data_IF_238355152974
#
_entry.id   IF_238355152974
#
_cell.length_a   1.000
_cell.length_b   1.000
_cell.length_c   1.000
_cell.angle_alpha   90.00
_cell.angle_beta   90.00
_cell.angle_gamma   90.00
#
_symmetry.space_group_name_H-M   'P 1'
#
loop_
_entity.id
_entity.type
_entity.pdbx_description
1 polymer ?
#
# COMPACT_ATOMS: atom_id res chain seq x y z
N UNK A 1 -2.06 -4.39 -18.37
CA UNK A 1 -2.38 -3.52 -17.50
C UNK A 1 -1.35 -2.62 -17.18
N UNK A 2 -2.19 -1.00 -16.83
CA UNK A 2 -0.92 0.14 -16.60
C UNK A 2 -0.52 -0.01 -15.41
N UNK A 3 0.07 -0.12 -14.89
CA UNK A 3 0.63 0.55 -12.81
C UNK A 3 0.17 1.83 -13.28
N UNK A 4 -0.58 1.49 -11.50
CA UNK A 4 -1.13 2.89 -10.92
C UNK A 4 -0.12 3.43 -9.85
N UNK A 5 0.02 4.85 -9.31
CA UNK A 5 0.80 4.71 -8.26
C UNK A 5 -0.38 4.54 -6.72
N UNK A 6 0.41 4.79 -5.88
CA UNK A 6 -0.40 4.25 -4.24
C UNK A 6 -1.27 5.24 -3.89
N UNK A 7 -1.85 6.64 -4.90
CA UNK A 7 -2.64 7.00 -4.50
C UNK A 7 -4.25 6.17 -4.81
N UNK A 8 -3.98 5.54 -5.90
CA UNK A 8 -4.89 4.75 -6.08
C UNK A 8 -5.44 3.92 -5.16
N UNK A 9 -4.73 3.90 -4.28
CA UNK A 9 -5.46 3.38 -2.92
C UNK A 9 -5.83 4.07 -1.46
N UNK A 10 -6.15 5.64 -2.00
CA UNK A 10 -6.52 6.28 -1.33
C UNK A 10 -7.85 6.13 -0.18
N UNK A 11 -9.17 5.82 -1.38
CA UNK A 11 -10.21 4.93 -0.88
C UNK A 11 -10.17 3.92 0.17
N UNK A 12 -9.61 2.75 -0.58
CA UNK A 12 -9.57 1.40 0.50
C UNK A 12 -9.33 1.78 1.69
N UNK A 13 -7.80 2.60 1.97
CA UNK A 13 -7.06 2.60 3.02
C UNK A 13 -7.76 3.83 3.69
N UNK A 14 -8.65 4.73 3.56
CA UNK A 14 -9.97 5.89 4.28
C UNK A 14 -10.89 5.11 5.01
N UNK A 15 -11.24 4.06 4.58
CA UNK A 15 -12.51 3.01 4.41
C UNK A 15 -11.51 2.29 6.14
N UNK A 16 -9.78 1.60 5.54
CA UNK A 16 -9.57 0.88 6.97
C UNK A 16 -9.07 1.66 7.86
N UNK A 17 -8.37 2.75 7.86
CA UNK A 17 -7.43 3.42 8.41
C UNK A 17 -7.98 4.39 9.63
N UNK A 18 -9.52 5.39 8.94
CA UNK A 18 -9.82 6.30 9.43
C UNK A 18 -8.70 7.53 9.19
N UNK A 19 -7.38 7.51 8.73
CA UNK A 19 -6.53 8.92 8.69
C UNK A 19 -6.00 8.83 7.28
N UNK A 20 -5.91 9.66 6.25
CA UNK A 20 -5.14 10.16 5.01
C UNK A 20 -4.08 8.94 5.48
N UNK A 21 -3.57 7.93 4.45
CA UNK A 21 -2.44 6.72 4.48
C UNK A 21 -1.74 7.34 3.74
N UNK A 22 -2.03 7.73 2.36
CA UNK A 22 -1.00 7.57 1.25
C UNK A 22 -0.01 8.87 1.23
N UNK A 23 -0.08 9.55 2.42
CA UNK A 23 0.74 10.18 2.86
C UNK A 23 1.86 9.76 4.20
N UNK A 24 1.45 9.05 4.69
CA UNK A 24 2.34 8.16 5.52
C UNK A 24 3.51 7.74 5.07
N UNK A 25 4.97 7.66 5.44
CA UNK A 25 6.18 7.40 5.08
C UNK A 25 6.12 6.24 5.70
N UNK A 26 6.68 5.27 4.53
CA UNK A 26 7.02 4.04 4.54
C UNK A 26 8.66 3.86 4.54
N UNK A 27 9.03 2.42 5.03
CA UNK A 27 10.91 1.81 5.25
C UNK A 27 10.55 0.63 4.62
N UNK A 28 11.33 -0.02 3.49
CA UNK A 28 10.91 -1.36 3.07
C UNK A 28 11.79 -2.27 3.90
N UNK A 29 10.95 -3.29 4.47
CA UNK A 29 11.91 -4.23 5.04
C UNK A 29 13.07 -4.74 4.34
N UNK A 30 13.09 -5.24 3.05
CA UNK A 30 13.87 -5.45 1.78
C UNK A 30 14.72 -4.88 1.28
N UNK A 31 14.55 -3.71 0.80
CA UNK A 31 15.79 -3.11 0.47
C UNK A 31 16.05 -1.57 1.11
N UNK A 32 15.32 -1.16 2.44
CA UNK A 32 15.46 -0.05 2.99
C UNK A 32 15.42 1.44 1.94
N UNK A 33 14.44 1.26 1.36
CA UNK A 33 13.88 2.34 0.17
C UNK A 33 12.82 3.03 0.98
N UNK A 34 12.58 4.13 0.98
CA UNK A 34 11.37 4.91 2.01
C UNK A 34 11.21 6.31 0.91
N UNK A 35 9.67 6.30 1.33
CA UNK A 35 8.81 7.32 0.14
C UNK A 35 7.67 6.97 1.02
N UNK A 36 6.43 8.12 0.90
CA UNK A 36 5.31 7.64 1.13
C UNK A 36 4.40 6.64 0.46
N UNK A 37 3.49 6.14 0.93
CA UNK A 37 2.47 5.30 0.46
C UNK A 37 1.89 5.43 -0.87
N UNK A 38 1.90 6.94 -1.12
CA UNK A 38 1.47 7.27 -2.67
C UNK A 38 2.60 7.28 -3.73
N UNK A 39 4.07 7.01 -3.45
CA UNK A 39 4.90 6.20 -4.69
C UNK A 39 5.21 4.58 -4.77
N UNK A 40 4.02 4.09 -4.04
CA UNK A 40 3.94 2.48 -3.98
C UNK A 40 3.35 2.23 -5.40
N UNK A 41 4.32 1.42 -5.94
CA UNK A 41 3.48 0.82 -7.32
C UNK A 41 2.48 -0.11 -7.31
N UNK A 42 1.59 0.43 -7.98
CA UNK A 42 0.09 -0.83 -7.71
C UNK A 42 -0.15 -1.24 -8.96
N UNK A 43 -0.66 -2.68 -8.38
CA UNK A 43 -1.63 -2.91 -9.66
C UNK A 43 -2.99 -3.58 -9.31
N UNK A 44 -3.51 -3.91 -10.35
CA UNK A 44 -5.74 -4.16 -10.07
C UNK A 44 -5.83 -5.08 -11.73
N UNK A 45 -7.00 -6.14 -11.38
CA UNK A 45 -7.07 -6.76 -10.11
C UNK A 45 -6.86 -8.41 -10.23
N UNK A 46 -6.17 -8.65 -9.32
CA UNK A 46 -6.22 -10.27 -9.18
C UNK A 46 -5.66 -10.54 -7.99
N UNK A 47 -5.62 -10.94 -6.58
CA UNK A 47 -7.02 -11.63 -5.81
C UNK A 47 -7.64 -10.09 -5.32
N UNK A 48 -6.85 -9.09 -5.42
CA UNK A 48 -6.95 -7.46 -4.94
C UNK A 48 -6.16 -6.50 -5.14
N UNK A 49 -5.77 -5.70 -4.88
CA UNK A 49 -4.53 -4.53 -4.92
C UNK A 49 -3.34 -4.89 -4.35
N UNK A 50 -2.25 -4.69 -4.96
CA UNK A 50 -0.78 -5.28 -4.29
C UNK A 50 -0.05 -3.64 -4.76
N UNK A 51 0.17 -3.50 -3.51
CA UNK A 51 1.24 -2.48 -3.41
C UNK A 51 2.51 -2.67 -3.28
N UNK A 52 3.56 -2.44 -4.25
CA UNK A 52 4.91 -2.60 -4.13
C UNK A 52 5.62 -1.91 -4.19
N UNK A 53 7.18 -2.49 -3.64
CA UNK A 53 8.01 -1.12 -3.01
C UNK A 53 8.72 -1.12 -4.36
N UNK A 54 8.87 0.58 -4.99
CA UNK A 54 9.61 0.91 -6.07
C UNK A 54 10.96 0.56 -6.19
N UNK A 55 11.54 0.54 -5.42
CA UNK A 55 13.26 0.32 -5.08
C UNK A 55 13.55 -1.24 -5.69
N UNK A 56 12.55 -2.42 -5.35
CA UNK A 56 13.21 -3.93 -5.37
C UNK A 56 11.74 -4.63 -5.63
N UNK A 57 10.37 -3.89 -5.80
CA UNK A 57 9.31 -4.88 -6.41
C UNK A 57 8.91 -5.87 -5.27
N UNK A 58 9.35 -5.09 -4.03
CA UNK A 58 8.73 -6.47 -2.76
C UNK A 58 7.38 -6.24 -2.46
N UNK A 59 6.43 -6.97 -1.98
CA UNK A 59 5.07 -6.69 -1.90
C UNK A 59 5.15 -6.01 -0.51
N UNK A 60 4.50 -5.01 -0.51
CA UNK A 60 4.74 -3.91 0.69
C UNK A 60 3.18 -3.57 1.49
N UNK A 61 2.18 -3.84 0.87
CA UNK A 61 1.07 -3.86 0.98
C UNK A 61 0.00 -4.69 -0.21
N UNK A 62 -0.85 -5.93 0.64
CA UNK A 62 -2.59 -6.39 -0.07
C UNK A 62 -3.30 -5.58 0.13
N UNK A 63 -4.61 -5.29 -0.64
CA UNK A 63 -5.89 -5.21 0.48
C UNK A 63 -6.47 -6.16 -0.55
N UNK A 64 -6.83 -7.16 -0.07
CA UNK A 64 -8.35 -8.34 -0.96
C UNK A 64 -9.74 -7.71 -0.09
N UNK A 65 -10.67 -8.12 -1.35
CA UNK A 65 -11.98 -7.08 -0.69
C UNK A 65 -13.02 -8.71 -0.76
N UNK A 66 -13.50 -9.13 0.23
CA UNK A 66 -14.96 -10.34 -0.17
C UNK A 66 -15.82 -9.46 0.05
N UNK A 67 -16.84 -10.27 -0.01
CA UNK A 67 -18.25 -9.31 0.07
C UNK A 67 -18.82 -9.46 1.95
N UNK A 68 -17.87 -10.08 2.45
CA UNK A 68 -17.76 -9.81 4.20
C UNK A 68 -16.51 -8.99 4.49
N UNK A 69 -15.87 -8.85 4.10
CA UNK A 69 -14.46 -8.87 4.80
C UNK A 69 -13.75 -8.25 4.20
N UNK A 70 -12.83 -7.34 4.41
CA UNK A 70 -11.45 -6.51 4.22
C UNK A 70 -10.35 -7.23 4.85
N UNK A 71 -9.29 -7.71 3.79
CA UNK A 71 -8.12 -8.01 4.67
C UNK A 71 -6.93 -6.74 4.11
N UNK A 72 -6.18 -6.44 4.93
CA UNK A 72 -5.27 -5.94 4.47
C UNK A 72 -3.88 -6.51 5.18
N UNK A 73 -2.91 -6.83 4.66
CA UNK A 73 -1.42 -7.29 4.85
C UNK A 73 -0.74 -6.36 4.27
N UNK A 74 0.09 -5.98 5.50
CA UNK A 74 1.36 -5.08 5.28
C UNK A 74 2.91 -6.18 5.64
N UNK A 75 3.63 -5.61 4.69
CA UNK A 75 4.84 -6.50 4.56
C UNK A 75 5.74 -6.23 5.56
N UNK A 76 6.66 -6.32 5.55
CA UNK A 76 8.01 -5.80 6.21
C UNK A 76 8.43 -4.30 5.63
N UNK A 77 7.71 -3.49 6.61
CA UNK A 77 7.37 -2.54 6.42
C UNK A 77 6.78 -1.73 7.49
N UNK A 78 7.70 -0.55 7.96
CA UNK A 78 8.08 0.90 9.18
C UNK A 78 6.56 1.94 8.27
N UNK A 79 5.67 1.93 9.08
CA UNK A 79 4.88 2.88 8.81
C UNK A 79 4.55 3.98 9.53
N UNK A 80 5.31 5.67 8.48
CA UNK A 80 5.05 6.79 9.75
C UNK A 80 4.11 7.76 9.70
N UNK A 81 3.11 8.08 10.36
CA UNK A 81 2.39 9.05 10.06
C UNK A 81 2.70 10.32 11.14
N UNK A 82 2.89 11.56 10.76
CA UNK A 82 2.37 12.86 11.05
C UNK A 82 1.07 12.94 11.68
N UNK A 83 0.89 12.75 12.91
CA UNK A 83 0.03 13.07 13.67
C UNK A 83 -0.26 14.53 15.01
#
# INVERSE_FOLDING_TARGET
>A
MPELDGNALAGDLAEVFAVEMTAARFTCGGCRHSGTVATLRVWTPAPGVVGRCPGCGDVLLRLVRTPRSVFVTLGTTRLELDV
#
